data_IF_829737095594
#
_entry.id   IF_829737095594
#
_cell.length_a   1.000
_cell.length_b   1.000
_cell.length_c   1.000
_cell.angle_alpha   90.00
_cell.angle_beta   90.00
_cell.angle_gamma   90.00
#
_symmetry.space_group_name_H-M   'P 1'
#
loop_
_entity.id
_entity.type
_entity.pdbx_description
1 polymer ?
#
# COMPACT_ATOMS: atom_id res chain seq x y z
N UNK A 1 -22.78 18.45 12.85
CA UNK A 1 -23.62 17.57 12.35
C UNK A 1 -24.16 15.89 13.73
N UNK A 2 -23.08 16.25 14.66
CA UNK A 2 -23.65 15.88 15.79
C UNK A 2 -24.80 16.18 16.54
N UNK A 3 -24.77 17.70 16.63
CA UNK A 3 -26.11 17.98 16.98
C UNK A 3 -27.39 18.15 16.27
N UNK A 4 -27.14 18.17 14.90
CA UNK A 4 -28.47 16.99 13.76
C UNK A 4 -28.69 15.98 14.03
N UNK A 5 -27.45 15.52 14.05
CA UNK A 5 -28.12 13.98 14.47
C UNK A 5 -28.84 13.27 15.54
N UNK A 6 -28.56 14.61 16.75
CA UNK A 6 -29.56 14.38 18.16
C UNK A 6 -31.23 14.66 18.13
N UNK A 7 -30.47 15.74 17.14
CA UNK A 7 -31.93 16.82 17.46
C UNK A 7 -32.88 16.98 16.06
N UNK A 8 -32.41 16.41 15.06
CA UNK A 8 -33.10 16.16 13.65
C UNK A 8 -33.80 15.16 13.26
N UNK A 9 -35.03 15.00 13.61
CA UNK A 9 -35.42 13.57 12.71
C UNK A 9 -34.75 13.31 11.05
N UNK A 10 -34.65 11.84 11.09
CA UNK A 10 -33.73 11.38 9.87
C UNK A 10 -33.17 12.48 9.77
N UNK A 11 -32.32 12.97 10.28
CA UNK A 11 -30.94 13.45 10.05
C UNK A 11 -29.71 12.08 10.35
N UNK A 12 -29.75 11.22 10.86
CA UNK A 12 -29.26 10.23 10.54
C UNK A 12 -28.86 8.82 9.54
N UNK A 13 -30.03 9.24 8.72
CA UNK A 13 -30.59 8.24 7.61
C UNK A 13 -30.27 9.37 6.70
N UNK A 14 -30.39 10.83 6.30
CA UNK A 14 -29.32 11.84 5.44
C UNK A 14 -28.26 11.63 4.54
N UNK A 15 -28.46 10.88 3.74
CA UNK A 15 -27.27 10.97 3.05
C UNK A 15 -25.68 11.42 2.81
N UNK A 16 -26.29 12.87 2.57
CA UNK A 16 -25.52 13.34 2.69
C UNK A 16 -24.45 14.03 4.16
N UNK A 17 -25.80 14.00 5.00
CA UNK A 17 -24.95 14.07 6.38
C UNK A 17 -24.00 13.30 6.82
N UNK A 18 -24.56 11.71 6.66
CA UNK A 18 -23.74 10.48 6.54
C UNK A 18 -22.55 10.75 5.86
N UNK A 19 -22.59 10.66 4.84
CA UNK A 19 -20.94 11.05 3.81
C UNK A 19 -20.32 12.28 4.31
N UNK A 20 -20.81 13.36 4.83
CA UNK A 20 -20.08 14.37 5.34
C UNK A 20 -19.49 14.34 6.60
N UNK A 21 -20.05 13.20 7.63
CA UNK A 21 -19.62 13.11 8.79
C UNK A 21 -18.49 11.62 8.69
N UNK A 22 -18.67 11.01 8.06
CA UNK A 22 -17.88 9.98 7.23
C UNK A 22 -16.15 10.92 6.91
N UNK A 23 -16.56 11.85 6.46
CA UNK A 23 -14.95 11.89 6.10
C UNK A 23 -14.67 13.33 7.09
N UNK A 24 -15.47 13.84 8.08
CA UNK A 24 -14.94 14.68 8.91
C UNK A 24 -14.63 13.96 10.56
N UNK A 25 -14.43 12.65 10.40
CA UNK A 25 -14.43 11.31 11.41
C UNK A 25 -12.71 11.02 11.14
N UNK A 26 -12.80 10.64 9.58
CA UNK A 26 -11.63 9.58 8.70
C UNK A 26 -10.13 10.60 9.44
N UNK A 27 -9.25 9.65 10.09
CA UNK A 27 -8.52 10.32 10.86
C UNK A 27 -8.25 10.69 12.20
N UNK A 28 -9.21 11.08 12.09
CA UNK A 28 -9.89 11.36 14.00
C UNK A 28 -9.04 10.68 14.98
N UNK A 29 -9.24 11.46 16.34
CA UNK A 29 -9.16 10.27 17.18
C UNK A 29 -9.70 9.23 17.56
N UNK A 30 -11.36 9.32 16.39
CA UNK A 30 -12.57 8.62 17.13
C UNK A 30 -13.39 7.99 16.01
N UNK A 31 -12.74 7.73 15.04
CA UNK A 31 -13.18 7.41 13.65
C UNK A 31 -14.46 6.10 13.83
N UNK A 32 -14.53 5.63 14.78
CA UNK A 32 -15.77 4.63 15.34
C UNK A 32 -17.15 5.21 15.48
N UNK A 33 -17.24 6.56 16.17
CA UNK A 33 -18.42 7.39 16.10
C UNK A 33 -18.78 7.66 14.71
N UNK A 34 -18.42 6.78 13.56
CA UNK A 34 -19.18 7.74 12.28
C UNK A 34 -19.10 6.38 11.77
N UNK A 35 -19.30 4.97 12.55
CA UNK A 35 -20.02 3.92 11.65
C UNK A 35 -21.19 3.34 11.40
N UNK A 36 -22.14 4.28 12.23
CA UNK A 36 -23.50 4.09 12.09
C UNK A 36 -23.83 4.73 10.78
N UNK A 37 -23.28 5.95 10.41
CA UNK A 37 -23.20 6.85 8.82
C UNK A 37 -22.85 6.05 7.94
N UNK A 38 -21.83 5.10 8.54
CA UNK A 38 -20.77 4.35 7.38
C UNK A 38 -21.49 3.35 6.88
N UNK A 39 -22.72 2.49 7.89
CA UNK A 39 -23.43 1.14 7.76
C UNK A 39 -24.51 1.65 7.21
N UNK A 40 -25.42 3.11 7.18
CA UNK A 40 -26.65 3.83 6.03
C UNK A 40 -25.76 4.02 4.63
N UNK A 41 -24.43 4.15 4.70
CA UNK A 41 -23.70 4.52 2.91
C UNK A 41 -24.41 3.46 2.12
N UNK A 42 -23.61 2.35 2.91
CA UNK A 42 -23.22 0.94 2.38
C UNK A 42 -24.60 0.28 1.89
N UNK A 43 -25.19 0.91 1.53
CA UNK A 43 -26.50 0.15 1.31
C UNK A 43 -27.94 1.07 0.72
N UNK A 44 -27.71 2.48 1.36
CA UNK A 44 -28.53 3.49 0.81
C UNK A 44 -28.92 3.39 -0.72
N UNK A 45 -27.93 3.56 -1.75
CA UNK A 45 -27.47 4.19 -2.91
C UNK A 45 -26.83 3.23 -3.64
N UNK A 46 -26.88 1.89 -3.66
CA UNK A 46 -25.88 0.75 -4.17
C UNK A 46 -25.67 0.86 -5.75
N UNK A 47 -26.33 2.08 -6.74
CA UNK A 47 -26.08 2.82 -7.97
C UNK A 47 -25.25 3.48 -7.82
N UNK A 48 -24.61 3.67 -6.51
CA UNK A 48 -23.72 5.05 -6.69
C UNK A 48 -22.17 4.81 -6.16
N UNK A 49 -21.21 4.26 -6.94
CA UNK A 49 -20.32 3.65 -6.60
C UNK A 49 -19.14 4.78 -5.67
N UNK A 50 -19.33 5.96 -5.72
CA UNK A 50 -18.80 6.87 -4.40
C UNK A 50 -19.09 6.91 -3.09
N UNK A 51 -20.80 6.41 -3.37
CA UNK A 51 -21.60 6.43 -1.69
C UNK A 51 -20.84 5.11 -0.89
N UNK A 52 -20.87 4.10 -2.25
CA UNK A 52 -20.63 2.84 -1.84
C UNK A 52 -19.47 2.39 -1.27
N UNK A 53 -18.41 3.09 -1.91
CA UNK A 53 -17.43 2.70 -0.87
C UNK A 53 -17.22 3.78 0.14
N UNK A 54 -17.52 4.70 0.57
CA UNK A 54 -17.55 5.62 1.50
C UNK A 54 -17.24 4.92 2.77
N UNK A 55 -17.87 3.86 3.35
CA UNK A 55 -17.51 3.16 4.49
C UNK A 55 -16.55 2.53 4.79
N UNK A 56 -15.42 2.44 3.71
CA UNK A 56 -13.98 1.90 4.14
C UNK A 56 -13.17 3.16 4.71
N UNK A 57 -13.52 4.17 4.55
CA UNK A 57 -12.83 5.50 5.13
C UNK A 57 -12.81 5.34 6.71
N UNK A 58 -14.03 4.92 6.97
CA UNK A 58 -13.74 4.88 8.45
C UNK A 58 -13.62 3.17 8.74
N UNK A 59 -13.83 1.98 7.94
CA UNK A 59 -13.93 0.57 8.26
C UNK A 59 -12.25 0.08 8.18
N UNK A 60 -11.56 1.28 8.05
CA UNK A 60 -9.94 1.21 7.39
C UNK A 60 -8.96 1.20 9.12
N UNK A 61 -9.71 2.23 9.35
CA UNK A 61 -8.91 2.82 10.35
C UNK A 61 -9.44 2.35 11.45
N UNK A 62 -10.44 1.77 11.84
CA UNK A 62 -11.19 0.79 12.92
C UNK A 62 -10.51 -0.41 13.21
N UNK A 63 -9.93 -1.19 11.55
CA UNK A 63 -9.57 -2.42 11.59
C UNK A 63 -10.42 -3.26 10.86
N UNK A 64 -11.65 -2.89 10.82
CA UNK A 64 -12.45 -3.54 9.89
C UNK A 64 -12.20 -3.86 8.09
N UNK A 65 -11.50 -4.26 8.02
CA UNK A 65 -10.50 -4.63 7.24
C UNK A 65 -11.11 -5.41 6.00
N UNK A 66 -11.85 -6.41 6.48
CA UNK A 66 -12.66 -6.94 5.53
C UNK A 66 -14.05 -6.41 5.13
N UNK A 67 -14.79 -5.63 5.47
CA UNK A 67 -15.95 -4.67 5.66
C UNK A 67 -15.31 -3.73 4.43
N UNK A 68 -13.95 -3.24 4.39
CA UNK A 68 -13.91 -2.08 3.96
C UNK A 68 -13.29 -2.73 2.12
N UNK A 69 -12.81 -3.80 2.15
CA UNK A 69 -12.84 -4.54 0.79
C UNK A 69 -13.71 -4.72 0.62
N UNK A 70 -14.76 -5.51 0.82
CA UNK A 70 -16.24 -5.89 0.68
C UNK A 70 -17.07 -4.92 0.15
N UNK A 71 -16.89 -3.18 0.46
CA UNK A 71 -17.90 -2.03 0.16
C UNK A 71 -17.05 -2.15 -1.10
N UNK A 72 -15.58 -2.02 -1.15
CA UNK A 72 -15.29 -1.05 -2.50
C UNK A 72 -14.97 -1.83 -3.45
N UNK A 73 -15.37 -3.47 -3.47
CA UNK A 73 -15.82 -4.62 -4.28
C UNK A 73 -16.94 -3.97 -5.02
N UNK A 74 -18.03 -4.05 -4.00
CA UNK A 74 -18.99 -3.56 -4.26
C UNK A 74 -19.27 -2.15 -5.28
N UNK A 75 -18.57 -1.16 -5.05
CA UNK A 75 -18.05 0.36 -5.22
C UNK A 75 -18.03 -0.28 -6.58
N UNK A 76 -16.77 -0.72 -6.87
CA UNK A 76 -16.47 -1.13 -8.19
C UNK A 76 -17.30 -1.71 -9.41
N UNK A 77 -18.48 -2.70 -8.78
CA UNK A 77 -18.85 -3.24 -9.03
C UNK A 77 -20.07 -1.85 -10.03
N UNK A 78 -20.60 -1.21 -9.19
CA UNK A 78 -21.36 -0.43 -9.16
C UNK A 78 -20.83 0.50 -10.32
N UNK A 79 -20.14 1.14 -9.94
CA UNK A 79 -19.46 1.95 -11.13
C UNK A 79 -19.29 1.11 -12.49
N UNK A 80 -19.11 -0.18 -12.39
CA UNK A 80 -18.43 -0.96 -13.75
C UNK A 80 -20.35 -0.57 -14.66
N UNK A 81 -20.86 -1.07 -13.86
CA UNK A 81 -22.42 -0.90 -14.46
C UNK A 81 -23.06 0.33 -15.17
N UNK A 82 -22.51 0.95 -14.45
CA UNK A 82 -23.07 2.79 -14.43
C UNK A 82 -22.69 2.94 -16.18
N UNK A 83 -20.87 2.53 -16.14
CA UNK A 83 -20.01 2.57 -17.61
C UNK A 83 -20.52 1.88 -18.46
N UNK A 84 -20.97 0.79 -17.92
CA UNK A 84 -22.17 -0.50 -19.31
C UNK A 84 -23.29 0.69 -19.52
N UNK A 85 -24.00 0.59 -18.70
CA UNK A 85 -25.27 1.71 -19.43
C UNK A 85 -25.22 3.08 -19.91
N UNK A 86 -24.16 3.52 -19.74
CA UNK A 86 -24.06 5.26 -19.97
C UNK A 86 -22.59 5.50 -21.26
N UNK A 87 -21.90 4.85 -21.49
CA UNK A 87 -20.35 4.91 -21.80
C UNK A 87 -20.05 5.86 -21.38
N UNK A 88 -20.00 6.33 -20.00
CA UNK A 88 -19.21 7.33 -19.69
C UNK A 88 -17.86 7.07 -19.32
N UNK A 89 -17.10 7.37 -19.87
CA UNK A 89 -15.17 7.30 -20.22
C UNK A 89 -14.34 8.26 -19.72
N UNK A 90 -14.90 9.57 -19.45
CA UNK A 90 -14.69 10.54 -18.60
C UNK A 90 -13.19 10.66 -17.93
N UNK A 91 -12.12 11.01 -18.56
CA UNK A 91 -10.87 11.12 -17.21
C UNK A 91 -10.91 11.21 -15.86
N UNK A 92 -12.10 12.44 -15.71
CA UNK A 92 -12.53 12.52 -14.18
C UNK A 92 -13.17 11.64 -13.38
N UNK A 93 -14.21 10.75 -14.31
CA UNK A 93 -14.83 9.48 -13.82
C UNK A 93 -13.73 8.48 -13.70
N UNK A 94 -12.97 8.08 -14.51
CA UNK A 94 -11.81 7.27 -14.26
C UNK A 94 -11.14 7.36 -12.86
N UNK A 95 -10.37 8.84 -13.04
CA UNK A 95 -10.33 8.69 -11.95
C UNK A 95 -11.23 8.71 -10.27
N UNK A 96 -12.09 9.05 -10.00
CA UNK A 96 -13.14 8.68 -9.53
C UNK A 96 -13.03 7.00 -9.05
N UNK A 97 -13.42 5.89 -9.93
CA UNK A 97 -13.07 4.63 -9.82
C UNK A 97 -11.92 3.85 -9.54
N UNK A 98 -10.92 4.50 -9.91
CA UNK A 98 -9.43 4.61 -9.66
C UNK A 98 -9.70 4.29 -7.88
N UNK A 99 -10.20 5.17 -7.33
CA UNK A 99 -9.83 5.40 -5.68
C UNK A 99 -10.53 4.05 -5.31
N UNK A 100 -11.62 3.68 -5.86
CA UNK A 100 -12.28 2.28 -5.12
C UNK A 100 -11.30 1.31 -5.70
N UNK A 101 -10.68 0.96 -6.85
CA UNK A 101 -10.02 -0.10 -6.93
C UNK A 101 -8.41 0.55 -6.19
N UNK A 102 -8.21 1.45 -5.38
CA UNK A 102 -6.56 1.44 -4.98
C UNK A 102 -7.59 0.75 -3.36
N UNK A 103 -8.44 1.31 -3.01
CA UNK A 103 -8.86 0.75 -1.47
C UNK A 103 -9.09 -0.51 -1.59
N UNK A 104 -9.75 -1.43 -2.61
CA UNK A 104 -9.39 -2.87 -2.77
C UNK A 104 -8.15 -3.10 -2.76
N UNK A 105 -7.45 -2.66 -3.49
CA UNK A 105 -5.66 -3.03 -3.39
C UNK A 105 -4.87 -3.21 -2.12
N UNK A 106 -5.57 -2.03 -1.24
CA UNK A 106 -4.36 -1.37 -0.06
C UNK A 106 -5.48 -2.19 1.12
N UNK A 107 -6.21 -2.53 1.10
CA UNK A 107 -6.74 -3.19 2.35
C UNK A 107 -6.56 -5.17 2.27
N UNK A 108 -6.92 -5.03 0.77
CA UNK A 108 -6.31 -7.02 0.39
C UNK A 108 -4.56 -7.02 0.91
N UNK A 109 -4.13 -5.68 0.83
CA UNK A 109 -3.10 -6.03 0.84
C UNK A 109 -2.52 -6.23 2.65
N UNK A 110 -3.38 -5.70 3.35
CA UNK A 110 -3.75 -5.42 4.84
C UNK A 110 -4.14 -6.23 5.81
N UNK A 111 -4.95 -7.38 4.74
CA UNK A 111 -5.42 -8.87 5.29
C UNK A 111 -4.93 -9.49 4.78
N UNK A 112 -3.67 -9.53 4.04
CA UNK A 112 -3.20 -10.53 2.97
C UNK A 112 -3.56 -11.88 2.24
N UNK A 113 -4.44 -10.94 1.79
CA UNK A 113 -5.72 -11.15 0.28
C UNK A 113 -4.71 -11.02 -0.84
N UNK A 114 -3.40 -12.15 -1.32
CA UNK A 114 -3.12 -11.93 -2.50
C UNK A 114 -3.43 -11.84 -3.69
N UNK A 115 -4.66 -12.75 -4.05
CA UNK A 115 -5.28 -13.23 -5.47
C UNK A 115 -6.57 -11.53 -5.73
N UNK A 116 -6.87 -11.68 -4.20
CA UNK A 116 -7.71 -10.42 -4.20
C UNK A 116 -7.17 -8.95 -4.85
N UNK A 117 -5.73 -8.67 -3.81
CA UNK A 117 -5.15 -7.58 -4.77
C UNK A 117 -5.12 -7.21 -5.54
N UNK A 118 -3.97 -8.62 -6.55
CA UNK A 118 -3.57 -8.10 -7.68
C UNK A 118 -4.43 -8.45 -8.38
N UNK A 119 -5.97 -9.13 -8.32
CA UNK A 119 -6.82 -9.31 -9.23
C UNK A 119 -7.21 -7.45 -9.59
N UNK A 120 -7.42 -6.95 -8.53
CA UNK A 120 -8.01 -5.81 -8.49
C UNK A 120 -7.22 -4.70 -9.03
N UNK A 121 -5.54 -4.80 -8.62
CA UNK A 121 -4.48 -4.17 -8.92
C UNK A 121 -4.56 -3.92 -10.75
N UNK A 122 -4.75 -4.87 -11.13
CA UNK A 122 -4.65 -6.02 -12.39
C UNK A 122 -5.99 -5.37 -13.37
N UNK A 123 -7.32 -5.19 -12.54
CA UNK A 123 -8.55 -4.81 -13.46
C UNK A 123 -8.24 -3.19 -13.19
N UNK A 124 -7.35 -2.33 -12.21
CA UNK A 124 -7.56 -0.80 -12.34
C UNK A 124 -6.02 -0.84 -13.86
N UNK A 125 -5.59 -1.43 -13.95
CA UNK A 125 -4.42 -1.20 -14.94
C UNK A 125 -5.24 -1.47 -16.14
N UNK A 126 -5.93 -2.38 -16.59
CA UNK A 126 -6.95 -3.11 -17.74
C UNK A 126 -7.55 -1.40 -18.03
N UNK A 127 -8.06 -0.93 -17.09
CA UNK A 127 -9.61 -0.37 -17.42
C UNK A 127 -8.82 1.30 -17.67
N UNK A 128 -7.53 1.20 -17.39
CA UNK A 128 -6.69 2.54 -17.85
C UNK A 128 -6.49 2.61 -19.07
N UNK A 129 -6.31 3.37 -20.20
CA UNK A 129 -6.49 2.97 -21.65
C UNK A 129 -4.51 2.86 -21.94
N UNK A 130 -4.47 1.51 -22.20
CA UNK A 130 -2.95 0.72 -22.56
C UNK A 130 -2.36 1.83 -23.43
N UNK A 131 -1.20 2.15 -23.23
CA UNK A 131 -0.60 3.67 -23.67
C UNK A 131 -0.43 3.18 -25.20
N UNK A 132 -0.62 2.79 -25.78
CA UNK A 132 -0.77 2.47 -27.52
C UNK A 132 -0.92 3.74 -28.11
N UNK A 133 -0.09 4.09 -29.24
CA UNK A 133 -0.09 5.08 -30.15
C UNK A 133 -1.67 5.84 -30.39
N UNK A 134 -2.68 4.78 -30.63
CA UNK A 134 -3.58 4.96 -31.09
C UNK A 134 -5.17 5.28 -30.14
N UNK A 135 -5.05 5.14 -29.00
CA UNK A 135 -5.84 5.67 -28.21
C UNK A 135 -5.12 5.99 -26.30
N UNK A 136 -4.26 5.74 -26.20
CA UNK A 136 -3.62 5.43 -24.71
C UNK A 136 -2.48 6.52 -24.55
N UNK A 137 -2.19 6.95 -25.34
CA UNK A 137 -1.25 7.68 -25.45
C UNK A 137 -1.62 9.54 -25.52
N UNK A 138 -2.88 9.29 -26.33
CA UNK A 138 -3.13 10.33 -26.95
C UNK A 138 -4.39 10.59 -25.73
N UNK A 139 -5.28 9.89 -24.89
CA UNK A 139 -5.79 9.90 -23.95
C UNK A 139 -5.09 9.99 -22.97
N UNK A 140 -3.83 10.00 -22.58
CA UNK A 140 -3.06 10.35 -21.18
C UNK A 140 -2.42 11.47 -20.90
N UNK A 141 -2.22 12.15 -22.88
CA UNK A 141 -1.40 13.28 -22.93
C UNK A 141 -2.24 14.10 -23.06
N UNK A 142 -3.85 13.99 -23.02
CA UNK A 142 -4.66 14.83 -24.01
C UNK A 142 -5.21 16.21 -22.86
N UNK A 143 -4.97 17.34 -23.81
CA UNK A 143 -5.57 18.10 -22.80
C UNK A 143 -4.52 19.30 -22.90
N UNK A 144 -4.95 20.92 -22.62
CA UNK A 144 -3.88 21.41 -22.16
C UNK A 144 -2.52 20.92 -20.50
N UNK A 145 -3.42 20.75 -20.20
CA UNK A 145 -3.32 20.12 -18.92
C UNK A 145 -3.32 18.35 -18.81
N UNK A 146 -1.99 17.64 -19.09
CA UNK A 146 -2.43 16.33 -19.00
C UNK A 146 -2.92 15.61 -18.12
N UNK A 147 -3.93 15.75 -17.84
CA UNK A 147 -5.03 15.18 -16.37
C UNK A 147 -4.82 13.88 -16.50
N UNK A 148 -4.79 12.62 -17.40
CA UNK A 148 -4.84 11.92 -17.27
C UNK A 148 -3.46 11.14 -16.82
N UNK A 149 -2.38 11.49 -17.72
CA UNK A 149 -0.94 11.52 -17.21
C UNK A 149 -0.90 12.01 -15.62
N UNK A 150 -1.12 13.53 -15.31
CA UNK A 150 -1.28 13.49 -13.87
C UNK A 150 -1.55 12.61 -12.97
N UNK A 151 -2.89 12.18 -12.64
CA UNK A 151 -3.58 11.97 -11.95
C UNK A 151 -4.14 10.40 -12.18
N UNK A 152 -3.67 9.46 -13.35
CA UNK A 152 -3.96 8.52 -13.52
C UNK A 152 -2.71 7.11 -13.77
N UNK A 153 -1.84 7.95 -14.13
CA UNK A 153 -0.40 7.03 -14.65
C UNK A 153 0.12 6.16 -13.23
N UNK A 154 0.24 6.78 -11.81
CA UNK A 154 0.44 6.27 -10.65
C UNK A 154 -0.49 5.07 -10.74
N UNK A 155 -1.72 4.91 -10.64
CA UNK A 155 -2.22 3.42 -10.24
C UNK A 155 -1.83 2.22 -11.32
N UNK A 156 -0.81 2.86 -11.96
CA UNK A 156 -0.51 1.07 -12.94
C UNK A 156 0.85 1.04 -12.00
N UNK A 157 1.09 1.61 -11.44
CA UNK A 157 2.02 0.80 -10.14
C UNK A 157 1.73 0.00 -9.07
N UNK A 158 0.35 -0.05 -9.15
CA UNK A 158 0.01 -1.14 -8.19
C UNK A 158 0.00 -2.65 -8.07
N UNK A 159 0.04 -3.04 -9.48
CA UNK A 159 0.23 -4.74 -9.42
C UNK A 159 2.02 -4.83 -8.79
N UNK A 160 2.72 -4.28 -9.03
CA UNK A 160 4.33 -3.98 -8.52
C UNK A 160 3.99 -4.05 -7.36
N UNK A 161 3.13 -2.76 -6.50
CA UNK A 161 3.55 -3.08 -4.74
C UNK A 161 2.90 -4.30 -4.19
N UNK A 162 1.83 -4.80 -4.98
CA UNK A 162 1.23 -6.19 -4.63
C UNK A 162 1.58 -6.84 -4.37
N UNK A 163 2.42 -7.27 -5.82
CA UNK A 163 3.67 -8.20 -5.59
C UNK A 163 4.81 -8.09 -4.86
N UNK A 164 5.70 -7.35 -4.66
CA UNK A 164 6.46 -6.56 -3.46
C UNK A 164 6.19 -7.34 -1.93
N UNK A 165 4.95 -6.76 -1.87
CA UNK A 165 4.18 -7.13 -0.24
C UNK A 165 4.45 -8.67 -0.33
N UNK A 166 4.10 -9.48 -1.38
CA UNK A 166 3.96 -10.71 -1.48
C UNK A 166 4.91 -11.67 -1.41
N UNK A 167 6.17 -10.97 -2.14
CA UNK A 167 7.26 -11.65 -1.96
C UNK A 167 7.28 -12.26 -3.68
N UNK A 168 6.58 -11.49 -4.57
CA UNK A 168 6.67 -12.46 -6.09
C UNK A 168 7.45 -11.98 -7.21
N UNK A 169 8.98 -12.88 -6.30
CA UNK A 169 10.01 -12.12 -6.74
C UNK A 169 10.64 -12.55 -8.47
N UNK A 170 10.23 -13.61 -8.09
CA UNK A 170 10.28 -14.35 -9.95
C UNK A 170 9.41 -13.73 -10.86
N UNK A 171 7.82 -13.28 -10.35
CA UNK A 171 6.72 -12.82 -11.40
C UNK A 171 7.86 -11.28 -11.45
N UNK A 172 7.88 -10.49 -10.71
CA UNK A 172 8.61 -9.08 -10.61
C UNK A 172 9.67 -8.87 -11.54
N UNK A 173 10.52 -9.33 -11.55
CA UNK A 173 11.32 -10.07 -12.55
C UNK A 173 11.57 -10.97 -13.92
N UNK A 174 10.11 -11.18 -14.03
CA UNK A 174 9.78 -11.57 -15.06
C UNK A 174 8.54 -10.66 -16.26
N UNK A 175 8.32 -9.92 -15.22
CA UNK A 175 7.30 -8.95 -15.55
C UNK A 175 7.44 -8.07 -16.60
N UNK A 176 6.92 -7.70 -17.70
CA UNK A 176 6.80 -6.62 -18.54
C UNK A 176 7.32 -5.59 -18.32
N UNK A 177 8.53 -4.80 -19.00
CA UNK A 177 8.38 -3.33 -18.53
C UNK A 177 7.39 -1.98 -19.15
N UNK A 178 7.20 -0.96 -18.80
CA UNK A 178 6.69 -0.22 -19.64
C UNK A 178 8.04 0.52 -20.54
N UNK A 179 7.89 0.85 -21.86
CA UNK A 179 9.23 1.71 -22.12
C UNK A 179 9.10 3.18 -22.62
N UNK A 180 7.50 3.61 -22.70
CA UNK A 180 7.53 4.82 -22.95
C UNK A 180 7.65 5.96 -21.82
N UNK A 181 8.86 6.87 -22.05
CA UNK A 181 9.34 7.51 -20.71
C UNK A 181 8.76 8.76 -20.52
N UNK A 182 8.01 9.13 -20.97
CA UNK A 182 6.91 10.15 -21.70
C UNK A 182 5.31 10.41 -21.13
N UNK A 183 4.75 9.49 -21.12
CA UNK A 183 3.72 8.40 -20.60
C UNK A 183 3.73 7.67 -19.25
N UNK A 184 4.59 7.38 -18.96
CA UNK A 184 4.81 6.16 -17.93
C UNK A 184 5.86 6.14 -17.02
N UNK A 185 6.61 7.39 -16.82
CA UNK A 185 7.75 8.07 -15.96
C UNK A 185 7.76 7.29 -14.66
N UNK A 186 6.86 7.66 -13.65
CA UNK A 186 6.35 7.35 -12.76
C UNK A 186 6.48 5.57 -12.27
N UNK A 187 5.23 5.02 -13.38
CA UNK A 187 5.56 3.38 -12.82
C UNK A 187 7.04 2.90 -13.74
N UNK A 188 7.95 3.34 -14.79
CA UNK A 188 8.95 3.10 -15.16
C UNK A 188 9.85 3.08 -13.80
N UNK A 189 10.18 4.32 -12.62
CA UNK A 189 11.20 4.45 -11.54
C UNK A 189 10.23 2.91 -10.68
N UNK A 190 9.25 3.22 -10.55
CA UNK A 190 8.09 1.93 -9.56
C UNK A 190 9.09 0.62 -10.08
N UNK A 191 8.69 0.39 -11.48
CA UNK A 191 9.42 -1.10 -12.21
C UNK A 191 10.88 -1.36 -11.30
N UNK A 192 11.53 -0.21 -11.53
CA UNK A 192 13.09 -0.33 -11.12
C UNK A 192 12.91 -0.47 -9.83
N UNK A 193 12.34 0.09 -8.83
CA UNK A 193 12.21 -0.26 -7.41
C UNK A 193 12.02 -1.70 -7.07
N UNK A 194 10.99 -2.08 -8.02
CA UNK A 194 10.39 -3.29 -7.48
C UNK A 194 11.32 -4.45 -8.39
N UNK A 195 12.63 -4.55 -9.26
CA UNK A 195 13.12 -5.44 -9.41
C UNK A 195 14.31 -5.51 -8.85
N UNK A 196 15.12 -4.08 -8.38
CA UNK A 196 15.73 -4.10 -7.10
C UNK A 196 15.66 -5.05 -6.05
N UNK A 197 14.46 -4.27 -5.75
CA UNK A 197 13.91 -5.41 -4.32
C UNK A 197 13.83 -6.55 -4.08
N UNK A 198 13.66 -7.44 -5.68
CA UNK A 198 13.23 -8.69 -6.12
C UNK A 198 14.73 -9.24 -6.25
N UNK A 199 15.40 -8.62 -6.73
CA UNK A 199 17.09 -8.94 -7.02
C UNK A 199 17.76 -8.70 -5.05
N UNK A 200 17.93 -8.17 -4.91
CA UNK A 200 18.06 -7.77 -3.25
C UNK A 200 17.43 -9.08 -2.39
N UNK A 201 16.43 -9.18 -2.28
CA UNK A 201 15.30 -10.61 -1.49
C UNK A 201 15.87 -11.67 -1.72
N UNK A 202 16.24 -12.35 -3.60
CA UNK A 202 17.06 -13.20 -4.14
C UNK A 202 18.89 -13.27 -4.00
N UNK A 203 19.25 -12.44 -3.06
CA UNK A 203 21.00 -12.17 -2.48
C UNK A 203 21.40 -11.93 -3.91
N UNK A 204 20.48 -11.33 -4.84
CA UNK A 204 21.79 -11.09 -6.37
C UNK A 204 21.73 -9.57 -6.01
N UNK A 205 22.93 -9.37 -5.49
CA UNK A 205 23.11 -7.69 -5.35
C UNK A 205 24.16 -7.05 -5.92
N UNK A 206 24.70 -7.46 -7.26
CA UNK A 206 25.00 -6.47 -8.25
C UNK A 206 23.92 -6.02 -9.70
N UNK A 207 23.07 -7.29 -9.21
CA UNK A 207 21.75 -6.97 -10.13
C UNK A 207 20.52 -5.94 -9.43
N UNK A 208 20.53 -5.70 -7.95
CA UNK A 208 20.10 -5.08 -7.54
C UNK A 208 20.54 -3.52 -7.68
N UNK A 209 21.91 -3.54 -7.60
CA UNK A 209 22.59 -2.57 -7.77
C UNK A 209 22.12 -2.02 -9.08
N UNK A 210 22.15 -2.64 -9.90
CA UNK A 210 22.25 -2.60 -10.97
C UNK A 210 21.07 -1.63 -11.39
N UNK A 211 19.83 -2.47 -10.68
CA UNK A 211 18.21 -1.51 -11.23
C UNK A 211 18.39 -0.37 -10.07
N UNK A 212 19.16 0.02 -9.08
CA UNK A 212 18.99 1.00 -8.50
C UNK A 212 19.54 2.40 -9.25
N UNK A 213 20.64 2.13 -10.00
CA UNK A 213 21.28 3.36 -10.79
C UNK A 213 20.07 3.74 -11.69
N UNK A 214 19.20 2.73 -12.31
CA UNK A 214 18.66 2.81 -13.55
C UNK A 214 17.09 3.61 -12.50
N UNK A 215 16.76 3.23 -11.52
CA UNK A 215 16.00 4.05 -11.13
C UNK A 215 16.21 4.85 -10.79
N UNK A 216 17.42 5.54 -10.00
CA UNK A 216 18.15 6.86 -9.84
C UNK A 216 18.27 7.63 -10.87
N UNK A 217 18.31 6.78 -12.45
CA UNK A 217 18.15 7.44 -13.47
C UNK A 217 17.16 7.96 -14.03
N UNK A 218 15.85 7.02 -13.98
CA UNK A 218 14.35 7.05 -13.93
C UNK A 218 13.87 8.63 -13.33
N UNK A 219 14.36 9.07 -11.90
CA UNK A 219 14.13 9.95 -11.15
C UNK A 219 14.39 11.26 -12.39
N UNK A 220 15.14 11.18 -12.59
CA UNK A 220 15.72 12.50 -13.25
C UNK A 220 14.83 13.23 -14.73
N UNK A 221 13.50 12.25 -15.16
CA UNK A 221 12.93 12.31 -15.95
C UNK A 221 11.77 13.60 -16.02
N UNK A 222 11.96 14.55 -16.82
CA UNK A 222 11.25 15.88 -16.25
C UNK A 222 9.82 15.79 -16.57
N UNK A 223 8.91 14.27 -17.07
CA UNK A 223 7.56 13.95 -17.34
C UNK A 223 7.00 13.91 -15.92
N UNK A 224 8.07 13.47 -14.83
CA UNK A 224 7.65 12.92 -13.49
C UNK A 224 6.82 14.54 -12.81
N UNK A 225 7.18 15.39 -13.35
CA UNK A 225 6.74 16.89 -12.87
C UNK A 225 5.30 16.63 -12.67
N UNK A 226 4.56 17.55 -10.99
CA UNK A 226 3.51 17.09 -10.85
C UNK A 226 2.93 15.68 -11.44
N UNK A 227 3.25 14.82 -11.43
CA UNK A 227 2.39 13.15 -11.18
C UNK A 227 2.29 13.22 -10.09
N UNK A 228 0.89 12.91 -9.53
CA UNK A 228 0.40 12.36 -8.44
C UNK A 228 -0.03 11.20 -8.29
N UNK A 229 -0.06 10.60 -6.96
CA UNK A 229 -1.54 9.35 -6.29
C UNK A 229 -1.86 10.47 -5.45
N UNK A 230 -3.51 10.90 -5.77
CA UNK A 230 -4.22 11.42 -5.14
C UNK A 230 -3.12 12.97 -4.62
N UNK A 231 -3.61 13.06 -3.24
CA UNK A 231 -2.87 13.73 -3.12
C UNK A 231 -1.35 14.03 -2.62
N UNK A 232 -0.14 12.97 -3.07
CA UNK A 232 0.83 12.68 -3.24
C UNK A 232 1.48 12.76 -4.25
N UNK A 233 3.01 13.66 -4.42
CA UNK A 233 3.32 13.63 -5.55
C UNK A 233 4.06 12.47 -5.53
N UNK A 234 4.45 11.83 -6.94
CA UNK A 234 4.96 11.09 -7.25
C UNK A 234 6.64 11.00 -6.90
N UNK A 235 6.69 12.51 -7.43
CA UNK A 235 8.68 12.98 -7.55
C UNK A 235 8.48 14.22 -6.98
N UNK A 236 9.24 14.99 -6.50
CA UNK A 236 10.07 16.52 -6.15
C UNK A 236 10.83 15.92 -5.56
N UNK A 237 11.84 16.91 -5.47
CA UNK A 237 13.59 17.24 -4.84
C UNK A 237 12.85 16.86 -3.37
N UNK A 238 14.38 16.11 -2.75
CA UNK A 238 14.63 16.02 -1.38
C UNK A 238 14.31 17.54 -0.70
N UNK A 239 15.16 18.39 -1.26
CA UNK A 239 15.06 19.87 -0.55
C UNK A 239 13.29 20.15 -0.41
N UNK A 240 12.57 20.48 -1.13
CA UNK A 240 11.28 20.07 -0.96
C UNK A 240 10.51 19.63 -0.21
N UNK A 241 10.13 18.36 0.22
CA UNK A 241 9.45 17.84 1.18
C UNK A 241 9.48 15.77 0.95
N UNK A 242 8.58 15.20 1.61
CA UNK A 242 8.69 13.82 0.65
C UNK A 242 7.74 13.87 0.28
N UNK A 243 8.04 12.72 -0.63
CA UNK A 243 6.97 12.24 -1.70
C UNK A 243 7.07 10.65 -2.17
N UNK A 244 6.60 9.94 -2.82
CA UNK A 244 6.17 8.35 -3.07
C UNK A 244 7.22 7.63 -3.32
N UNK A 245 8.12 7.93 -4.56
CA UNK A 245 8.96 7.64 -5.01
C UNK A 245 10.89 8.21 -4.28
N UNK A 246 10.78 9.00 -3.21
CA UNK A 246 11.81 9.08 -2.42
C UNK A 246 11.61 8.14 -1.13
N UNK A 247 10.11 7.34 -0.61
CA UNK A 247 10.06 6.57 0.66
C UNK A 247 10.74 5.37 -0.81
N UNK A 248 10.52 5.08 -1.84
CA UNK A 248 11.24 3.90 -2.67
C UNK A 248 12.53 3.59 -2.62
N UNK A 249 13.22 4.94 -2.89
CA UNK A 249 14.47 5.14 -3.05
C UNK A 249 15.46 4.50 -1.76
N UNK A 250 14.44 5.00 -0.30
CA UNK A 250 15.16 4.63 0.93
C UNK A 250 15.05 3.64 1.00
N UNK A 251 13.82 2.59 0.87
CA UNK A 251 13.64 1.06 1.22
C UNK A 251 14.87 0.63 -0.14
N UNK A 252 14.54 0.86 -1.18
CA UNK A 252 15.45 0.43 -1.68
C UNK A 252 17.44 0.21 -1.36
N UNK A 253 17.61 1.24 -0.98
CA UNK A 253 18.49 1.44 -0.68
C UNK A 253 19.38 0.25 0.76
N UNK A 254 18.43 0.57 1.53
CA UNK A 254 17.85 -0.32 2.47
C UNK A 254 17.96 -1.89 2.48
N UNK A 255 17.23 -1.99 1.54
CA UNK A 255 17.02 -3.35 1.45
C UNK A 255 18.34 -4.21 0.67
N UNK A 256 19.19 -3.12 -0.34
CA UNK A 256 20.06 -3.69 -1.00
C UNK A 256 21.32 -3.90 0.13
N UNK A 257 21.89 -2.89 1.11
CA UNK A 257 22.43 -2.84 1.96
C UNK A 257 22.44 -3.79 3.05
N UNK A 258 21.41 -4.04 3.63
CA UNK A 258 21.24 -5.41 4.46
C UNK A 258 21.39 -6.48 3.95
N UNK A 259 21.13 -6.41 2.66
CA UNK A 259 21.15 -7.91 2.03
C UNK A 259 23.06 -8.13 1.74
N UNK A 260 23.88 -7.02 1.41
CA UNK A 260 25.16 -7.02 1.39
C UNK A 260 25.79 -7.64 2.49
N UNK A 261 25.21 -7.00 3.62
CA UNK A 261 25.85 -7.21 5.08
C UNK A 261 25.40 -8.83 5.51
N UNK A 262 24.19 -9.09 4.93
CA UNK A 262 23.49 -10.33 5.30
C UNK A 262 24.39 -11.67 4.81
N UNK A 263 24.98 -11.11 3.50
CA UNK A 263 26.01 -12.12 2.81
C UNK A 263 27.15 -12.21 3.37
N UNK A 264 27.73 -11.20 3.89
CA UNK A 264 28.97 -11.32 4.03
C UNK A 264 28.93 -11.70 5.84
N UNK A 265 28.25 -11.37 6.51
CA UNK A 265 27.73 -11.96 7.70
C UNK A 265 27.37 -13.94 7.87
N UNK A 266 27.01 -14.30 6.38
CA UNK A 266 27.03 -15.70 6.48
C UNK A 266 27.87 -16.37 5.85
N UNK A 267 29.06 -15.52 4.82
CA UNK A 267 30.41 -16.01 4.66
C UNK A 267 31.25 -15.56 5.86
N UNK A 268 30.94 -15.31 7.15
CA UNK A 268 31.87 -14.95 8.63
C UNK A 268 32.79 -13.83 8.06
N UNK A 269 32.35 -12.98 7.41
CA UNK A 269 33.06 -11.66 7.33
C UNK A 269 32.64 -10.60 8.51
N UNK A 270 33.23 -9.79 8.50
CA UNK A 270 32.67 -8.33 9.28
C UNK A 270 31.49 -7.60 8.91
N UNK A 271 30.52 -8.30 9.09
CA UNK A 271 29.19 -6.95 8.85
C UNK A 271 28.40 -6.12 9.65
N UNK A 272 27.92 -4.75 9.19
CA UNK A 272 27.34 -3.67 10.01
C UNK A 272 26.11 -3.54 9.35
N UNK A 273 25.05 -3.68 9.51
CA UNK A 273 23.85 -3.49 9.08
C UNK A 273 23.15 -1.98 9.77
N UNK A 274 23.99 -0.82 10.39
CA UNK A 274 23.66 0.70 10.61
C UNK A 274 23.35 0.92 9.79
N UNK A 275 24.24 1.28 8.58
CA UNK A 275 23.68 2.54 7.41
C UNK A 275 22.25 1.29 6.66
N UNK A 276 22.10 0.08 6.48
CA UNK A 276 20.56 -0.60 5.98
C UNK A 276 19.91 0.47 7.06
N UNK A 277 19.77 -0.31 7.96
CA UNK A 277 18.47 0.53 8.89
C UNK A 277 18.43 2.08 8.85
N UNK A 278 19.70 2.32 9.04
CA UNK A 278 19.36 4.02 8.60
C UNK A 278 18.28 4.62 7.56
N UNK A 279 18.81 3.86 6.49
CA UNK A 279 17.61 3.83 4.89
C UNK A 279 16.53 3.77 5.77
N UNK A 280 16.14 2.52 6.14
CA UNK A 280 15.23 2.00 6.74
C UNK A 280 14.08 2.93 7.65
N UNK A 281 14.81 3.18 8.27
CA UNK A 281 14.15 4.20 9.30
C UNK A 281 14.12 6.06 8.56
N UNK A 282 14.76 6.44 7.88
CA UNK A 282 14.65 6.80 6.81
C UNK A 282 13.01 7.06 5.64
N UNK A 283 13.19 5.85 5.18
CA UNK A 283 11.60 5.93 4.91
C UNK A 283 10.56 5.64 5.27
N UNK A 284 10.33 5.27 6.49
CA UNK A 284 9.77 5.56 7.93
C UNK A 284 9.11 6.76 8.00
N UNK A 285 10.31 7.72 8.30
CA UNK A 285 9.76 9.30 8.35
C UNK A 285 9.36 9.91 7.18
N UNK A 286 9.92 9.51 5.97
CA UNK A 286 9.36 10.16 4.54
C UNK A 286 8.20 9.26 4.20
N UNK A 287 7.54 8.11 4.97
CA UNK A 287 6.47 7.36 4.46
C UNK A 287 5.24 8.15 5.72
N UNK A 288 6.05 8.82 6.69
CA UNK A 288 4.52 8.88 8.03
C UNK A 288 4.54 10.87 7.47
N UNK A 289 5.46 11.27 6.90
CA UNK A 289 5.24 12.72 6.69
C UNK A 289 4.75 13.11 5.22
N UNK A 290 4.85 12.19 4.53
CA UNK A 290 3.53 12.25 3.09
C UNK A 290 2.38 13.01 3.16
N UNK A 291 2.29 14.04 2.23
CA UNK A 291 0.60 14.38 2.43
C UNK A 291 -0.47 13.72 2.79
N UNK A 292 -1.54 13.84 3.60
CA UNK A 292 -2.55 13.19 4.07
C UNK A 292 -3.49 12.29 2.53
N UNK A 293 -3.64 11.25 2.74
CA UNK A 293 -4.07 10.38 1.42
C UNK A 293 -5.09 9.46 2.05
N UNK A 294 -5.89 8.79 1.42
CA UNK A 294 -6.91 7.40 1.36
C UNK A 294 -6.98 6.76 -0.08
N UNK A 295 -6.76 5.54 -0.09
CA UNK A 295 -5.83 5.19 0.51
C UNK A 295 -3.90 5.61 1.07
N UNK A 296 -3.20 4.87 1.89
CA UNK A 296 -2.22 5.77 2.03
C UNK A 296 -1.29 5.87 0.75
N UNK A 297 -0.59 6.38 0.82
CA UNK A 297 -0.09 6.60 -0.75
C UNK A 297 1.11 5.55 -1.02
N UNK A 298 1.71 5.55 -0.17
CA UNK A 298 2.73 4.23 0.53
C UNK A 298 1.81 2.96 0.60
N UNK A 299 1.29 2.15 0.01
CA UNK A 299 0.64 1.31 -0.15
C UNK A 299 1.44 -0.13 1.00
N UNK A 300 2.30 -0.40 1.30
CA UNK A 300 3.29 -0.91 2.20
C UNK A 300 3.90 -0.27 3.00
N UNK A 301 3.59 -0.29 4.25
CA UNK A 301 4.32 0.03 5.65
C UNK A 301 5.62 0.34 6.11
N UNK A 302 6.03 1.07 5.34
CA UNK A 302 8.12 0.44 5.92
C UNK A 302 8.21 -0.11 7.07
N UNK A 303 7.55 0.37 8.00
CA UNK A 303 7.82 -0.49 9.35
C UNK A 303 7.85 -1.94 9.34
N UNK A 304 6.56 -2.34 8.55
CA UNK A 304 6.82 -3.82 8.63
C UNK A 304 8.16 -4.40 7.78
N UNK A 305 9.03 -3.91 7.30
CA UNK A 305 9.95 -4.09 6.78
C UNK A 305 11.19 -3.64 7.73
N UNK A 306 11.09 -2.63 8.09
CA UNK A 306 12.38 -2.76 9.34
C UNK A 306 11.82 -3.20 10.26
N UNK A 307 11.01 -3.89 10.55
CA UNK A 307 10.15 -4.89 12.07
C UNK A 307 11.02 -5.91 11.77
N UNK A 308 10.80 -6.65 10.54
CA UNK A 308 11.13 -7.81 10.06
C UNK A 308 12.90 -8.18 9.98
N UNK A 309 13.30 -6.88 9.74
CA UNK A 309 14.78 -7.16 8.99
C UNK A 309 15.28 -6.88 10.55
N UNK A 310 14.96 -6.19 11.41
CA UNK A 310 15.27 -5.88 12.93
C UNK A 310 15.31 -7.39 13.58
N UNK A 311 14.47 -7.58 13.41
CA UNK A 311 13.66 -9.40 13.90
C UNK A 311 14.86 -10.02 13.79
N UNK A 312 14.83 -10.37 12.59
CA UNK A 312 16.18 -11.35 11.80
C UNK A 312 17.61 -11.14 12.10
N UNK A 313 17.80 -9.96 12.84
CA UNK A 313 19.04 -9.91 13.26
C UNK A 313 19.57 -9.87 14.88
N UNK A 314 17.93 -10.24 15.48
CA UNK A 314 17.92 -9.84 16.94
C UNK A 314 17.53 -8.64 17.47
N UNK A 315 17.52 -7.87 17.03
CA UNK A 315 16.90 -6.26 17.43
C UNK A 315 15.57 -6.21 18.07
N UNK A 316 15.38 -7.41 19.22
CA UNK A 316 14.37 -7.33 19.47
C UNK A 316 13.43 -6.22 19.54
N UNK A 317 14.30 -5.51 20.45
CA UNK A 317 13.33 -3.87 21.32
C UNK A 317 13.03 -3.18 20.44
N UNK A 318 13.87 -3.06 19.51
CA UNK A 318 13.67 -1.81 18.59
C UNK A 318 12.24 -2.43 17.83
N UNK A 319 12.86 -3.66 17.08
CA UNK A 319 11.54 -4.28 16.18
C UNK A 319 9.98 -4.56 16.87
N UNK A 320 10.09 -4.41 18.09
CA UNK A 320 8.80 -4.33 18.95
C UNK A 320 7.93 -3.13 18.85
N UNK A 321 8.93 -2.10 19.76
CA UNK A 321 8.75 -0.65 19.29
C UNK A 321 8.27 -0.09 17.86
N UNK A 322 8.84 -0.82 16.81
CA UNK A 322 8.01 -0.28 15.37
C UNK A 322 7.05 -1.21 15.21
N UNK A 323 6.59 -2.08 15.68
CA UNK A 323 5.30 -3.00 15.57
C UNK A 323 4.03 -2.17 16.55
N UNK A 324 4.82 -1.54 17.60
CA UNK A 324 3.40 -0.79 18.55
C UNK A 324 3.22 0.09 18.29
N UNK A 325 3.95 0.50 17.54
CA UNK A 325 3.81 2.44 16.54
C UNK A 325 2.75 2.14 15.49
N UNK A 326 3.22 0.85 14.64
CA UNK A 326 2.63 0.21 13.61
C UNK A 326 1.08 0.31 13.55
N UNK A 327 0.35 -0.53 14.54
CA UNK A 327 -0.69 -1.17 14.90
C UNK A 327 -1.57 0.53 15.85
N UNK A 328 -0.78 0.78 16.48
CA UNK A 328 -1.24 1.99 16.75
C UNK A 328 -2.18 2.84 15.51
N UNK A 329 -1.63 2.77 14.06
CA UNK A 329 -1.60 3.73 13.53
C UNK A 329 -2.71 2.99 12.31
N UNK A 330 -2.33 1.52 12.16
CA UNK A 330 -3.37 0.32 11.75
C UNK A 330 -3.71 -0.28 12.35
N UNK A 331 -4.76 -0.09 12.64
CA UNK A 331 -5.82 -1.07 13.75
C UNK A 331 -5.63 -2.05 13.52
N UNK A 332 -5.32 -3.06 14.38
CA UNK A 332 -5.68 -4.88 14.00
C UNK A 332 -5.29 -5.08 12.16
N UNK A 333 -3.71 -4.98 11.95
CA UNK A 333 -3.84 -4.96 10.86
C UNK A 333 -2.82 -6.57 11.22
N UNK A 334 -3.38 -7.65 10.26
CA UNK A 334 -2.47 -9.09 10.72
C UNK A 334 -1.08 -9.07 10.59
N UNK A 335 -0.41 -7.89 9.82
CA UNK A 335 1.48 -7.80 10.16
C UNK A 335 2.10 -7.59 10.63
N UNK A 336 1.28 -5.89 11.54
CA UNK A 336 1.94 -5.30 12.83
C UNK A 336 1.61 -6.28 13.78
N UNK A 337 0.43 -7.12 14.28
CA UNK A 337 0.12 -8.47 14.70
C UNK A 337 1.04 -9.40 15.12
N UNK A 338 1.46 -10.03 13.54
CA UNK A 338 2.13 -11.17 13.80
C UNK A 338 3.68 -10.88 13.92
N UNK A 339 4.28 -9.57 13.64
CA UNK A 339 5.31 -8.78 14.33
C UNK A 339 5.69 -8.77 15.50
N UNK A 340 4.59 -8.11 16.02
CA UNK A 340 4.48 -7.65 17.36
C UNK A 340 4.61 -9.36 18.45
N UNK A 341 3.76 -10.41 17.93
CA UNK A 341 3.44 -12.08 18.62
C UNK A 341 5.02 -12.22 18.43
N UNK A 342 5.60 -12.19 17.31
CA UNK A 342 7.24 -12.82 17.29
C UNK A 342 8.37 -12.32 18.00
N UNK A 343 8.12 -10.62 18.34
CA UNK A 343 8.67 -10.05 19.12
C UNK A 343 8.69 -10.32 20.45
N UNK A 344 7.58 -10.51 20.65
CA UNK A 344 7.39 -11.16 22.44
C UNK A 344 7.25 -12.89 23.05
N UNK A 345 7.45 -13.55 21.37
CA UNK A 345 7.87 -14.89 21.53
C UNK A 345 9.05 -14.94 21.81
N UNK A 346 10.09 -14.19 21.08
CA UNK A 346 11.63 -13.79 20.93
C UNK A 346 11.98 -13.58 23.01
N UNK A 347 11.22 -12.50 23.31
CA UNK A 347 11.38 -11.91 24.70
C UNK A 347 11.02 -13.13 25.78
N UNK A 348 9.28 -13.85 25.57
CA UNK A 348 9.51 -14.98 26.27
C UNK A 348 8.82 -14.54 27.23
N UNK A 349 8.58 -13.46 28.07
CA UNK A 349 8.24 -13.10 29.45
C UNK A 349 7.56 -11.92 29.32
N UNK A 350 6.11 -12.32 29.13
CA UNK A 350 5.19 -11.67 28.86
C UNK A 350 3.70 -12.64 28.28
N UNK A 351 3.53 -13.86 28.70
CA UNK A 351 2.51 -15.06 28.16
C UNK A 351 1.40 -14.28 28.02
N UNK A 352 0.86 -13.25 29.22
CA UNK A 352 -0.89 -12.80 28.73
C UNK A 352 -0.93 -11.99 27.72
N UNK A 353 0.09 -11.19 27.31
CA UNK A 353 -0.26 -10.16 26.18
C UNK A 353 0.45 -11.15 25.23
N UNK A 354 1.03 -12.15 24.72
CA UNK A 354 1.58 -12.70 23.78
C UNK A 354 -0.30 -13.44 23.61
N UNK A 355 -0.63 -14.22 24.51
CA UNK A 355 -2.09 -15.07 24.36
C UNK A 355 -3.03 -14.40 23.50
N UNK A 356 -3.32 -12.70 24.33
CA UNK A 356 -3.81 -11.98 23.16
C UNK A 356 -3.49 -11.09 22.33
N UNK A 357 -2.84 -11.42 21.66
CA UNK A 357 -1.82 -10.69 20.18
C UNK A 357 -1.88 -11.70 19.61
N UNK A 358 -1.75 -12.97 19.64
CA UNK A 358 -2.04 -14.23 19.06
C UNK A 358 -3.22 -14.80 18.74
N UNK A 359 -4.44 -14.32 19.85
CA UNK A 359 -5.73 -14.87 19.37
C UNK A 359 -5.88 -13.57 18.59
N UNK A 360 -5.70 -12.80 18.38
CA UNK A 360 -6.22 -11.25 17.50
C UNK A 360 -5.55 -11.13 16.05
N UNK A 361 -3.91 -12.10 15.98
CA UNK A 361 -3.64 -12.35 14.99
C UNK A 361 -4.08 -13.63 14.01
N UNK A 362 -4.57 -14.56 14.95
CA UNK A 362 -5.23 -15.66 14.34
C UNK A 362 -6.68 -15.54 13.70
N UNK A 363 -7.44 -14.29 14.84
CA UNK A 363 -8.53 -14.13 13.90
C UNK A 363 -8.53 -13.40 12.72
N UNK A 364 -7.85 -12.16 12.75
CA UNK A 364 -7.13 -11.35 11.72
C UNK A 364 -6.74 -12.11 10.87
N UNK A 365 -5.81 -12.95 10.39
CA UNK A 365 -5.03 -13.67 9.53
C UNK A 365 -5.80 -14.55 8.91
N UNK A 366 -7.37 -15.23 9.48
CA UNK A 366 -8.08 -16.44 9.13
C UNK A 366 -8.59 -15.70 7.37
N UNK A 367 -8.60 -15.10 7.46
CA UNK A 367 -8.85 -14.21 5.87
C UNK A 367 -7.77 -14.38 4.74
N UNK A 368 -6.68 -14.55 5.28
CA UNK A 368 -5.27 -14.74 4.48
C UNK A 368 -5.56 -15.84 3.30
N UNK A 369 -5.11 -15.33 2.33
CA UNK A 369 -4.98 -16.69 1.54
C UNK A 369 -3.13 -16.67 1.62
N UNK A 370 -2.32 -15.82 1.87
CA UNK A 370 -1.10 -16.24 2.50
C UNK A 370 -0.80 -15.36 4.11
N UNK A 371 -0.24 -16.33 4.68
CA UNK A 371 0.11 -16.29 5.95
C UNK A 371 1.56 -16.44 6.38
N UNK A 372 2.21 -15.29 5.95
CA UNK A 372 3.48 -15.73 6.37
C UNK A 372 4.47 -15.74 7.39
N UNK A 373 5.20 -16.07 7.45
CA UNK A 373 6.11 -16.20 8.90
C UNK A 373 6.80 -14.83 9.54
N UNK A 374 7.35 -13.86 8.57
CA UNK A 374 7.39 -12.62 8.96
C UNK A 374 6.79 -11.38 8.23
N UNK A 375 7.04 -10.55 8.97
CA UNK A 375 6.08 -9.61 8.33
C UNK A 375 6.23 -8.95 6.99
N UNK A 376 7.43 -9.21 6.70
CA UNK A 376 8.26 -9.03 5.03
C UNK A 376 8.88 -10.45 4.57
N UNK A 377 8.38 -10.44 2.95
CA UNK A 377 8.85 -11.94 2.42
C UNK A 377 10.87 -11.49 2.52
N UNK A 378 10.88 -10.04 2.16
CA UNK A 378 12.33 -9.76 2.35
C UNK A 378 13.45 -10.58 3.79
N UNK A 379 12.96 -11.43 4.25
CA UNK A 379 13.43 -12.12 5.04
C UNK A 379 13.28 -13.58 5.15
N UNK A 380 14.61 -14.18 5.11
CA UNK A 380 15.31 -15.23 4.83
C UNK A 380 13.96 -16.51 5.14
N UNK A 381 13.48 -16.49 6.31
CA UNK A 381 12.75 -17.01 6.68
C UNK A 381 11.24 -16.76 6.81
N UNK A 382 10.67 -16.25 5.75
CA UNK A 382 9.54 -15.62 5.69
C UNK A 382 8.31 -16.86 5.20
N UNK A 383 8.90 -17.79 4.68
CA UNK A 383 7.80 -19.00 4.59
C UNK A 383 8.15 -19.69 6.01
N UNK A 384 6.85 -20.32 6.19
CA UNK A 384 6.65 -21.24 7.11
C UNK A 384 7.82 -22.69 6.39
N UNK A 385 8.64 -23.28 7.26
CA UNK A 385 9.35 -24.51 7.01
C UNK A 385 8.14 -25.57 7.01
N UNK A 386 7.66 -25.79 5.98
CA UNK A 386 6.83 -26.60 5.93
C UNK A 386 7.71 -28.36 6.34
N UNK A 387 7.11 -29.60 6.69
CA UNK A 387 7.74 -30.69 6.86
C UNK A 387 8.41 -31.25 5.69
N UNK A 388 7.87 -30.85 4.46
CA UNK A 388 8.21 -31.17 3.59
C UNK A 388 9.20 -30.35 2.30
N UNK A 389 10.08 -29.78 3.06
CA UNK A 389 11.08 -29.06 2.62
C UNK A 389 12.30 -29.31 2.85
#
# INVERSE_FOLDING_TARGET
>A
MEDAFENVEGAKEHVALCHLYCHALELSPFPERALPAADVLRTVMPGMGHLVHMPSHIDAWVGQWKEAIECNIAAVEADDKYVELTGNDSQFYKFYRMHNHHFVVWCAMFEGQYETALKYARKAVDTLPAGDENSGVQFMLAGIIPMGAIFLESYVTMPWHVMIRFGKWDEIIAEPMYSDRDVFPSTIATQHYARGVAYASKGMVAEAEAEQVLFDEALKNPALAGRVLHNNLMYQDPSDGPCILLVNAAVLAGEIEYRKQFLAKARGEASDFTVAFDHLRRGVDLSLNLAYNEPWGQMQPVRHILGALLHEQGEIEEAEAVYRADIKLWKDNMWGLLGLKLCLEARGDAPEELAEVTALFNERSSRADIVPAKTCFCAQDSLEKSCCD
#
